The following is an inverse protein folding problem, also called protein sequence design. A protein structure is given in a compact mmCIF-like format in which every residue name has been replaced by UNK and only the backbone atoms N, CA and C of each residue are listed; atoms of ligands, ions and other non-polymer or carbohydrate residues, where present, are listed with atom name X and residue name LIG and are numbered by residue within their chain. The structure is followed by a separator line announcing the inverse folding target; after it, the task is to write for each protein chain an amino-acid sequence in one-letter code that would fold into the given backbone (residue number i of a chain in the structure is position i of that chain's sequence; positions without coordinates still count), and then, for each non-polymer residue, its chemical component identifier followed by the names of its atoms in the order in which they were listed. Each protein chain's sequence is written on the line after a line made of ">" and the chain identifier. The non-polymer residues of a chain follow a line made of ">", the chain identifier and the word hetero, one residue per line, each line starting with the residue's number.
data_IF_142607533449
#
_entry.id   IF_142607533449
#
_cell.length_a   1.000
_cell.length_b   1.000
_cell.length_c   1.000
_cell.angle_alpha   90.00
_cell.angle_beta   90.00
_cell.angle_gamma   90.00
#
_symmetry.space_group_name_H-M   'P 1'
#
loop_
_entity.id
_entity.type
_entity.pdbx_description
1 polymer ?
#
# COMPACT_ATOMS: atom_id res chain seq x y z
N UNK A 1 -14.18 20.72 -30.83
CA UNK A 1 -14.74 19.59 -30.06
C UNK A 1 -14.17 18.52 -30.32
N UNK A 2 -13.66 18.12 -29.00
CA UNK A 2 -13.16 16.51 -28.45
C UNK A 2 -13.23 15.55 -29.17
N UNK A 3 -11.93 14.16 -29.81
CA UNK A 3 -12.76 12.92 -30.43
C UNK A 3 -12.10 12.12 -29.06
N UNK A 4 -11.78 12.68 -28.00
CA UNK A 4 -11.19 11.58 -26.76
C UNK A 4 -11.67 12.04 -25.78
N UNK A 5 -12.16 13.07 -25.77
CA UNK A 5 -12.46 13.59 -24.05
C UNK A 5 -14.04 13.07 -23.89
N UNK A 6 -14.67 12.54 -24.91
CA UNK A 6 -15.69 11.16 -24.83
C UNK A 6 -15.93 10.42 -25.04
N UNK A 7 -13.92 9.53 -24.70
CA UNK A 7 -14.51 8.55 -24.64
C UNK A 7 -15.15 7.66 -23.89
N UNK A 8 -16.28 7.69 -24.24
CA UNK A 8 -17.21 6.44 -23.32
C UNK A 8 -16.86 5.04 -23.61
N UNK A 9 -17.02 4.38 -22.64
CA UNK A 9 -16.70 2.83 -22.69
C UNK A 9 -17.18 2.16 -24.19
N UNK A 10 -18.46 2.94 -24.69
CA UNK A 10 -19.35 2.76 -26.20
C UNK A 10 -18.73 2.94 -27.78
N UNK A 11 -17.17 3.32 -27.16
CA UNK A 11 -16.74 3.36 -28.32
C UNK A 11 -15.50 2.84 -28.59
N UNK A 12 -15.35 2.06 -27.70
CA UNK A 12 -14.37 0.60 -27.42
C UNK A 12 -14.54 -0.15 -28.59
N UNK A 13 -13.96 -0.36 -29.23
CA UNK A 13 -14.02 -1.70 -30.42
C UNK A 13 -13.69 -2.91 -29.97
N UNK A 14 -14.41 -3.46 -28.76
CA UNK A 14 -14.08 -5.09 -28.03
C UNK A 14 -13.52 -5.96 -29.01
N UNK A 15 -13.91 -5.79 -30.49
CA UNK A 15 -14.03 -7.08 -31.45
C UNK A 15 -12.14 -6.99 -31.25
N UNK A 16 -11.32 -6.00 -31.89
CA UNK A 16 -10.40 -5.30 -31.97
C UNK A 16 -9.44 -5.86 -30.82
N UNK A 17 -9.92 -5.53 -29.28
CA UNK A 17 -8.93 -5.98 -28.33
C UNK A 17 -9.27 -7.64 -28.51
N UNK A 18 -10.45 -8.33 -28.53
CA UNK A 18 -10.32 -9.72 -28.23
C UNK A 18 -9.30 -10.58 -29.34
N UNK A 19 -9.07 -9.81 -30.69
CA UNK A 19 -8.57 -10.29 -31.26
C UNK A 19 -7.33 -9.85 -31.21
N UNK A 20 -6.35 -8.45 -30.62
CA UNK A 20 -5.26 -8.57 -30.00
C UNK A 20 -4.91 -9.24 -28.98
N UNK A 21 -6.00 -10.08 -28.18
CA UNK A 21 -5.59 -11.08 -27.09
C UNK A 21 -5.46 -12.08 -27.84
N UNK A 22 -6.01 -12.56 -28.54
CA UNK A 22 -6.18 -13.84 -29.81
C UNK A 22 -4.91 -13.88 -30.04
N UNK A 23 -4.18 -13.21 -30.90
CA UNK A 23 -3.17 -13.02 -31.42
C UNK A 23 -1.52 -13.27 -30.80
N UNK A 24 -1.81 -12.43 -29.53
CA UNK A 24 -0.53 -12.54 -28.39
C UNK A 24 -0.86 -14.09 -27.70
N UNK A 25 -1.76 -14.77 -27.63
CA UNK A 25 -1.69 -16.17 -27.22
C UNK A 25 -1.67 -16.33 -25.85
N UNK A 26 -1.71 -15.18 -25.01
CA UNK A 26 -1.68 -15.38 -23.48
C UNK A 26 -2.27 -13.38 -23.13
N UNK A 27 -2.78 -13.78 -21.73
CA UNK A 27 -3.05 -12.47 -20.95
C UNK A 27 -2.21 -11.14 -21.41
N UNK A 28 -2.41 -10.62 -21.65
CA UNK A 28 -2.80 -8.74 -22.08
C UNK A 28 -2.16 -8.15 -20.91
N UNK A 29 -1.73 -6.98 -21.12
CA UNK A 29 -1.59 -5.96 -20.04
C UNK A 29 -2.34 -4.82 -20.34
N UNK A 30 -3.20 -3.86 -19.86
CA UNK A 30 -3.92 -3.22 -20.07
C UNK A 30 -3.37 -1.91 -20.80
N UNK A 31 -2.20 -1.78 -20.42
CA UNK A 31 -0.69 -0.97 -21.18
C UNK A 31 -1.07 -1.06 -22.59
N UNK A 32 -0.54 -2.36 -22.90
CA UNK A 32 -0.42 -2.79 -24.05
C UNK A 32 -2.00 -2.78 -25.15
N UNK A 33 -3.31 -2.80 -24.99
CA UNK A 33 -4.26 -3.14 -24.77
C UNK A 33 -5.03 -1.51 -25.25
N UNK A 34 -4.94 -0.67 -24.44
CA UNK A 34 -4.54 0.88 -24.60
C UNK A 34 -3.51 1.19 -25.90
N UNK A 35 -2.47 1.10 -26.25
CA UNK A 35 -1.47 1.36 -27.38
C UNK A 35 -1.55 0.70 -28.26
N UNK A 36 -2.54 -0.91 -28.84
CA UNK A 36 -3.12 -1.45 -29.78
C UNK A 36 -4.30 -0.32 -29.93
N UNK A 37 -5.18 -0.17 -29.10
CA UNK A 37 -6.99 0.45 -29.10
C UNK A 37 -6.31 1.88 -30.25
N UNK A 38 -5.01 2.76 -29.42
CA UNK A 38 -4.98 3.91 -29.93
C UNK A 38 -4.38 3.91 -31.50
N UNK A 39 -3.16 2.71 -31.70
CA UNK A 39 -2.56 2.59 -32.83
C UNK A 39 -3.79 2.13 -33.39
N UNK A 40 -4.79 1.61 -33.81
CA UNK A 40 -6.55 0.98 -34.83
C UNK A 40 -7.01 2.72 -34.73
N UNK A 41 -7.45 3.31 -33.89
CA UNK A 41 -7.93 4.83 -33.81
C UNK A 41 -7.22 5.54 -34.70
N UNK A 42 -5.39 5.86 -34.64
CA UNK A 42 -4.96 6.27 -35.72
C UNK A 42 -5.34 5.82 -36.61
N UNK A 43 -4.76 4.46 -37.46
CA UNK A 43 -5.05 3.89 -38.73
C UNK A 43 -6.86 4.22 -39.32
N UNK A 44 -7.29 4.60 -38.45
CA UNK A 44 -8.86 4.30 -38.76
C UNK A 44 -9.06 6.19 -39.21
N UNK A 45 -8.72 7.02 -38.46
CA UNK A 45 -8.08 8.70 -38.64
C UNK A 45 -7.69 8.96 -39.54
N UNK A 46 -6.47 7.42 -40.07
CA UNK A 46 -4.92 8.22 -41.22
C UNK A 46 -5.84 8.34 -42.70
N UNK A 47 -6.78 8.25 -42.97
CA UNK A 47 -7.82 8.06 -44.05
C UNK A 47 -8.25 9.80 -44.32
N UNK A 48 -7.92 10.41 -42.49
CA UNK A 48 -8.15 12.13 -43.31
C UNK A 48 -6.93 12.94 -42.13
N UNK A 49 -6.91 14.17 -42.77
CA UNK A 49 -5.83 15.05 -41.67
C UNK A 49 -6.25 14.80 -40.10
N UNK A 50 -4.92 14.37 -40.23
CA UNK A 50 -4.98 14.22 -37.89
C UNK A 50 -5.10 15.62 -37.34
N UNK A 51 -6.33 15.24 -36.43
CA UNK A 51 -6.89 16.82 -35.68
C UNK A 51 -5.59 16.64 -34.31
N UNK A 52 -5.36 17.51 -34.09
CA UNK A 52 -4.17 17.63 -32.84
C UNK A 52 -4.92 17.55 -31.95
N UNK A 53 -4.52 16.55 -31.22
CA UNK A 53 -4.54 15.75 -29.66
C UNK A 53 -3.31 15.65 -28.46
N UNK A 54 -3.65 16.36 -27.64
CA UNK A 54 -1.95 16.26 -26.75
C UNK A 54 -1.78 14.94 -26.18
N UNK A 55 -2.08 13.61 -26.62
CA UNK A 55 -2.17 12.72 -26.05
C UNK A 55 -0.98 12.35 -27.31
N UNK A 56 -1.16 12.14 -28.63
CA UNK A 56 -0.87 11.68 -29.67
C UNK A 56 0.91 12.00 -29.77
N UNK A 57 1.47 10.94 -30.09
CA UNK A 57 3.01 10.63 -30.87
C UNK A 57 3.02 11.64 -31.96
N UNK A 58 4.08 12.49 -32.54
CA UNK A 58 4.23 13.08 -33.50
C UNK A 58 5.42 12.99 -34.14
N UNK A 59 5.52 12.82 -35.89
CA UNK A 59 6.78 12.78 -36.04
C UNK A 59 7.07 14.48 -37.04
N UNK A 60 7.88 14.74 -37.01
CA UNK A 60 8.22 15.70 -38.55
C UNK A 60 7.41 15.75 -39.41
N UNK A 61 6.99 16.69 -39.95
CA UNK A 61 6.51 16.66 -41.11
C UNK A 61 4.83 15.98 -41.29
N UNK A 62 4.74 15.53 -39.80
CA UNK A 62 3.54 15.26 -39.73
C UNK A 62 2.22 16.49 -40.02
N UNK A 63 1.14 15.54 -40.91
CA UNK A 63 -0.12 17.16 -41.25
C UNK A 63 -1.30 17.04 -39.78
N UNK A 64 -1.20 18.01 -38.89
CA UNK A 64 -2.02 17.98 -37.79
C UNK A 64 -3.07 19.27 -37.67
N UNK A 65 -4.38 18.91 -37.55
CA UNK A 65 -5.35 19.93 -37.78
C UNK A 65 -5.57 20.69 -36.26
N UNK A 66 -4.72 21.60 -35.73
CA UNK A 66 -5.35 22.37 -34.84
C UNK A 66 -6.41 24.03 -34.77
N UNK A 67 -7.03 24.02 -34.10
CA UNK A 67 -8.04 24.36 -33.83
C UNK A 67 -8.81 25.37 -35.35
N UNK A 68 -8.92 24.35 -36.17
CA UNK A 68 -9.63 24.03 -38.04
C UNK A 68 -8.46 24.24 -38.70
N UNK A 69 -7.35 24.64 -38.04
CA UNK A 69 -6.14 24.79 -39.63
C UNK A 69 -5.23 23.90 -39.37
N UNK A 70 -4.74 23.42 -40.65
CA UNK A 70 -3.76 22.73 -41.07
C UNK A 70 -2.76 23.21 -40.77
N UNK A 71 -1.88 22.55 -39.99
CA UNK A 71 -0.90 22.98 -39.63
C UNK A 71 0.29 21.63 -39.83
N UNK A 72 1.88 21.61 -39.96
CA UNK A 72 3.18 20.76 -40.47
C UNK A 72 3.60 20.85 -38.93
N UNK A 73 4.01 19.42 -38.48
CA UNK A 73 5.15 19.19 -37.22
C UNK A 73 6.36 19.54 -37.84
N UNK A 74 6.98 21.22 -37.29
CA UNK A 74 8.33 20.97 -37.62
C UNK A 74 9.38 20.68 -37.07
N UNK A 75 9.11 20.36 -35.83
CA UNK A 75 9.92 19.85 -34.56
C UNK A 75 9.73 19.27 -33.72
N UNK A 76 10.00 18.09 -33.15
CA UNK A 76 9.25 17.58 -31.58
C UNK A 76 10.53 17.00 -30.81
N UNK A 77 10.00 17.62 -29.37
CA UNK A 77 11.20 18.12 -28.52
C UNK A 77 10.45 17.00 -27.81
N UNK A 78 11.68 16.43 -26.51
CA UNK A 78 11.18 15.90 -25.11
C UNK A 78 11.00 16.56 -24.56
N UNK A 79 10.44 16.90 -23.55
CA UNK A 79 9.95 17.52 -22.11
C UNK A 79 9.78 17.07 -21.43
N UNK A 80 10.16 17.34 -19.99
CA UNK A 80 9.80 16.85 -18.86
C UNK A 80 9.56 18.05 -17.81
N UNK A 81 8.56 17.19 -16.79
CA UNK A 81 7.66 18.21 -15.65
C UNK A 81 8.09 17.57 -14.45
N UNK A 82 8.27 17.54 -13.26
CA UNK A 82 8.25 16.94 -12.38
C UNK A 82 7.23 16.33 -11.90
N UNK A 83 5.70 17.37 -12.11
CA UNK A 83 4.71 16.61 -11.43
C UNK A 83 3.76 15.45 -12.82
N UNK A 84 4.39 16.24 -13.97
CA UNK A 84 3.51 15.42 -15.24
C UNK A 84 4.49 13.74 -15.98
N UNK A 85 5.90 14.17 -15.73
CA UNK A 85 6.49 12.98 -16.12
C UNK A 85 7.20 13.75 -17.34
N UNK A 86 7.79 12.65 -18.25
CA UNK A 86 7.90 12.86 -19.41
C UNK A 86 6.60 13.28 -20.66
N UNK A 87 6.85 14.25 -21.10
CA UNK A 87 6.14 14.43 -22.44
C UNK A 87 6.73 15.06 -24.06
N UNK A 88 5.91 15.09 -24.72
CA UNK A 88 6.86 15.71 -26.14
C UNK A 88 5.75 17.16 -26.91
N UNK A 89 7.12 18.12 -26.73
CA UNK A 89 6.83 19.65 -27.40
C UNK A 89 6.83 19.31 -28.90
N UNK A 90 5.34 19.47 -29.39
CA UNK A 90 5.64 20.04 -30.78
C UNK A 90 5.26 21.26 -31.35
N UNK A 91 6.12 21.76 -32.10
CA UNK A 91 6.20 22.66 -32.91
C UNK A 91 5.74 22.80 -34.31
N UNK A 92 3.92 22.92 -34.60
CA UNK A 92 3.34 23.12 -35.20
C UNK A 92 3.64 23.93 -36.28
N UNK A 93 4.09 24.42 -37.38
CA UNK A 93 3.53 25.67 -38.71
C UNK A 93 2.55 25.82 -39.15
N UNK A 94 1.90 26.72 -38.86
CA UNK A 94 0.28 27.15 -39.72
C UNK A 94 0.87 27.69 -41.12
N UNK A 95 -0.07 27.56 -42.13
CA UNK A 95 -0.33 28.08 -43.30
C UNK A 95 -0.03 29.32 -43.26
N UNK A 96 -0.66 30.17 -42.62
CA UNK A 96 0.27 31.51 -42.54
C UNK A 96 1.16 31.44 -42.43
N UNK A 97 2.17 30.95 -41.81
CA UNK A 97 3.76 30.88 -41.25
C UNK A 97 3.53 31.14 -39.66
N UNK A 98 2.34 31.26 -39.10
CA UNK A 98 3.05 31.14 -37.91
C UNK A 98 3.10 29.78 -37.14
N UNK A 99 4.00 29.97 -35.91
CA UNK A 99 4.44 28.62 -35.56
C UNK A 99 3.97 28.49 -34.16
N UNK A 100 3.58 27.97 -33.97
CA UNK A 100 2.67 27.22 -32.40
C UNK A 100 3.23 25.90 -31.77
N UNK A 101 3.76 26.12 -30.44
CA UNK A 101 4.15 25.12 -29.64
C UNK A 101 2.74 24.53 -28.78
N UNK A 102 2.88 23.07 -29.06
CA UNK A 102 2.22 22.63 -28.74
C UNK A 102 2.41 21.22 -27.62
N UNK A 103 2.09 21.24 -25.91
CA UNK A 103 2.73 19.69 -25.42
C UNK A 103 1.72 18.99 -25.50
N UNK A 104 2.40 17.56 -25.61
CA UNK A 104 1.73 16.79 -26.08
C UNK A 104 1.75 15.60 -24.87
N UNK A 105 0.77 15.58 -24.16
CA UNK A 105 1.25 14.55 -22.85
C UNK A 105 0.24 13.39 -22.98
N UNK A 106 1.07 12.29 -22.32
CA UNK A 106 0.12 10.92 -21.95
C UNK A 106 -0.79 10.30 -21.00
N UNK A 107 -1.46 12.23 -20.76
CA UNK A 107 -2.76 11.90 -19.62
C UNK A 107 -3.63 11.54 -20.19
N UNK A 108 -4.16 11.26 -21.34
CA UNK A 108 -4.96 10.48 -21.86
C UNK A 108 -5.04 8.27 -21.94
N UNK A 109 -3.45 8.11 -21.23
CA UNK A 109 -3.40 7.05 -20.58
C UNK A 109 -4.58 6.82 -20.10
N UNK A 110 -4.83 7.32 -18.86
CA UNK A 110 -5.61 6.83 -17.77
C UNK A 110 -7.09 6.80 -18.17
N UNK A 111 -7.60 7.67 -18.79
CA UNK A 111 -9.08 7.79 -19.40
C UNK A 111 -9.23 6.95 -20.46
N UNK A 112 -8.15 6.24 -21.29
CA UNK A 112 -8.28 5.54 -22.40
C UNK A 112 -8.23 3.76 -21.48
N UNK A 113 -7.77 4.08 -20.71
CA UNK A 113 -7.58 2.85 -19.65
C UNK A 113 -8.84 2.20 -19.31
N UNK A 114 -9.19 2.98 -18.30
CA UNK A 114 -10.50 3.10 -17.43
C UNK A 114 -11.36 2.88 -18.66
N UNK A 115 -11.87 3.66 -19.96
CA UNK A 115 -12.78 3.03 -20.79
C UNK A 115 -12.65 1.89 -21.53
N UNK A 116 -10.90 1.67 -21.62
CA UNK A 116 -11.07 0.00 -22.27
C UNK A 116 -11.06 -1.03 -20.97
N UNK A 117 -10.75 -0.71 -19.81
CA UNK A 117 -11.02 -1.62 -18.43
C UNK A 117 -12.90 -1.85 -18.48
N UNK A 118 -13.79 -0.75 -18.52
CA UNK A 118 -14.76 -0.50 -18.44
C UNK A 118 -15.41 -1.45 -19.40
N UNK A 119 -15.34 -1.44 -21.15
CA UNK A 119 -16.07 -2.23 -21.94
C UNK A 119 -15.52 -2.94 -21.78
N UNK A 120 -14.18 -4.02 -21.32
CA UNK A 120 -14.03 -5.20 -21.08
C UNK A 120 -15.46 -5.84 -20.01
N UNK A 121 -15.06 -4.90 -19.18
CA UNK A 121 -15.77 -5.47 -17.86
C UNK A 121 -17.25 -5.77 -17.67
N UNK A 122 -17.96 -5.12 -18.93
CA UNK A 122 -19.49 -4.94 -19.44
C UNK A 122 -19.46 -6.67 -20.32
N UNK A 123 -18.44 -7.23 -21.03
CA UNK A 123 -18.69 -8.79 -21.70
C UNK A 123 -17.94 -9.04 -21.26
N UNK A 124 -18.52 -10.47 -20.93
CA UNK A 124 -18.49 -11.65 -20.18
C UNK A 124 -17.17 -12.51 -20.90
N UNK A 125 -16.73 -12.08 -22.17
CA UNK A 125 -15.73 -12.97 -22.41
C UNK A 125 -14.78 -12.50 -22.31
N UNK A 126 -14.18 -11.59 -21.57
CA UNK A 126 -12.86 -11.14 -20.84
C UNK A 126 -13.25 -11.48 -19.23
N UNK A 127 -11.59 -11.69 -18.98
CA UNK A 127 -11.68 -11.80 -17.73
C UNK A 127 -10.74 -11.01 -17.72
N UNK A 128 -9.96 -10.71 -16.16
CA UNK A 128 -8.85 -9.95 -15.59
C UNK A 128 -8.62 -10.28 -14.69
N UNK A 129 -7.40 -9.81 -13.74
CA UNK A 129 -6.72 -9.97 -12.83
C UNK A 129 -5.51 -8.84 -12.81
N UNK A 130 -5.49 -8.77 -11.37
CA UNK A 130 -4.08 -7.68 -11.32
C UNK A 130 -3.34 -7.81 -10.02
N UNK A 131 -2.06 -7.72 -11.29
CA UNK A 131 -1.02 -8.58 -10.34
C UNK A 131 0.36 -7.21 -10.11
N UNK A 132 1.19 -7.54 -9.69
CA UNK A 132 2.46 -6.69 -9.50
C UNK A 132 2.49 -5.25 -10.47
N UNK A 133 2.39 -5.61 -11.93
CA UNK A 133 2.84 -5.05 -12.85
C UNK A 133 1.35 -4.40 -13.12
N UNK A 134 0.02 -4.90 -13.19
CA UNK A 134 -1.09 -3.83 -13.21
C UNK A 134 -2.43 -4.60 -13.61
N UNK A 135 -3.08 -4.49 -14.30
CA UNK A 135 -4.34 -5.25 -14.87
C UNK A 135 -4.15 -6.30 -15.84
N UNK A 136 -4.07 -7.21 -16.26
CA UNK A 136 -3.90 -8.85 -17.25
C UNK A 136 -5.24 -8.90 -17.27
N UNK A 137 -5.52 -8.70 -19.08
CA UNK A 137 -7.08 -9.46 -19.67
C UNK A 137 -6.44 -10.82 -20.42
N UNK A 138 -7.42 -11.17 -20.50
CA UNK A 138 -7.29 -12.44 -21.07
C UNK A 138 -8.96 -12.69 -21.64
N UNK A 139 -9.03 -13.57 -22.94
CA UNK A 139 -10.68 -14.38 -23.07
C UNK A 139 -10.83 -15.64 -22.56
N UNK A 140 -12.02 -15.68 -22.38
CA UNK A 140 -12.44 -16.90 -21.26
C UNK A 140 -12.10 -17.86 -22.08
N UNK A 141 -11.98 -18.01 -23.10
CA UNK A 141 -12.27 -19.59 -24.37
C UNK A 141 -10.79 -20.04 -24.27
N UNK A 142 -9.62 -19.13 -24.17
CA UNK A 142 -8.48 -19.14 -24.24
C UNK A 142 -7.69 -20.04 -23.01
N UNK A 143 -8.18 -19.91 -21.67
CA UNK A 143 -7.88 -19.85 -20.56
C UNK A 143 -8.14 -21.87 -20.19
N UNK A 144 -7.31 -22.88 -20.23
CA UNK A 144 -7.51 -23.99 -19.25
C UNK A 144 -8.53 -23.54 -18.16
N UNK A 145 -9.20 -25.07 -18.16
CA UNK A 145 -10.42 -24.82 -16.97
C UNK A 145 -9.48 -25.31 -16.00
N UNK A 146 -9.88 -24.61 -14.83
CA UNK A 146 -9.50 -24.99 -13.33
C UNK A 146 -10.41 -25.25 -12.43
N UNK A 147 -10.33 -26.85 -12.76
CA UNK A 147 -11.86 -27.84 -12.08
C UNK A 147 -11.80 -27.65 -10.33
N UNK A 148 -12.23 -28.08 -10.12
CA UNK A 148 -12.79 -28.13 -8.62
C UNK A 148 -11.85 -28.40 -7.93
N UNK A 149 -11.21 -29.87 -8.57
CA UNK A 149 -10.12 -30.85 -7.96
C UNK A 149 -8.73 -30.47 -7.98
N UNK A 150 -9.00 -29.13 -9.27
CA UNK A 150 -7.19 -28.67 -9.01
C UNK A 150 -7.36 -27.45 -8.11
N UNK A 151 -8.98 -26.74 -7.54
CA UNK A 151 -8.62 -25.70 -6.27
C UNK A 151 -8.46 -26.58 -5.14
N UNK A 152 -9.41 -27.97 -5.01
CA UNK A 152 -8.63 -28.83 -3.55
C UNK A 152 -7.65 -28.94 -3.22
N UNK A 153 -7.04 -29.26 -4.44
CA UNK A 153 -5.22 -28.99 -4.17
C UNK A 153 -4.65 -28.13 -3.88
N UNK A 154 -5.36 -26.90 -4.03
CA UNK A 154 -4.36 -25.67 -3.28
C UNK A 154 -4.99 -25.56 -1.98
N UNK A 155 -6.16 -25.77 -1.60
CA UNK A 155 -6.65 -24.96 -0.46
C UNK A 155 -5.17 -25.83 0.88
N UNK A 156 -5.25 -27.05 0.82
CA UNK A 156 -3.86 -27.32 2.01
C UNK A 156 -2.63 -26.59 2.16
N UNK A 157 -2.45 -25.76 0.72
CA UNK A 157 -1.31 -25.03 0.84
C UNK A 157 -1.44 -23.81 1.36
N UNK A 158 -2.93 -23.15 1.16
CA UNK A 158 -3.20 -22.12 1.38
C UNK A 158 -3.63 -22.10 3.50
N UNK A 159 -3.81 -23.28 3.94
CA UNK A 159 -3.78 -23.47 5.30
C UNK A 159 -2.72 -23.12 6.02
N UNK A 160 -2.84 -22.98 7.46
CA UNK A 160 -1.86 -23.05 8.76
C UNK A 160 -0.61 -21.96 7.90
N UNK A 161 -0.85 -20.72 7.00
CA UNK A 161 -0.06 -19.96 6.75
C UNK A 161 0.02 -18.94 7.87
N UNK A 162 -0.79 -18.92 8.65
CA UNK A 162 -0.79 -18.00 9.73
C UNK A 162 -0.26 -18.50 11.27
N UNK A 163 1.39 -18.11 11.25
CA UNK A 163 2.03 -18.61 11.95
C UNK A 163 2.87 -17.62 12.83
N UNK A 164 2.56 -17.54 14.44
CA UNK A 164 3.26 -16.32 14.99
C UNK A 164 3.19 -15.31 14.42
N UNK A 165 1.51 -14.32 14.23
CA UNK A 165 1.52 -13.55 13.73
C UNK A 165 2.13 -12.81 12.13
N UNK A 166 2.37 -14.14 11.60
CA UNK A 166 2.87 -13.98 10.02
C UNK A 166 2.10 -14.55 9.27
N UNK A 167 2.03 -13.82 8.00
CA UNK A 167 1.10 -14.39 7.04
C UNK A 167 1.43 -14.14 5.47
N UNK A 168 2.51 -15.16 5.19
CA UNK A 168 3.04 -15.23 4.33
C UNK A 168 2.55 -16.04 3.01
N UNK A 169 1.79 -14.86 2.26
CA UNK A 169 1.35 -15.49 0.65
C UNK A 169 1.98 -15.91 0.13
N UNK A 170 1.22 -17.42 -0.56
CA UNK A 170 1.68 -17.86 -1.16
C UNK A 170 1.93 -17.81 -3.06
N UNK A 171 2.89 -17.85 -3.52
CA UNK A 171 3.19 -17.15 -4.93
C UNK A 171 2.32 -18.31 -5.65
N UNK A 172 1.80 -17.96 -7.03
CA UNK A 172 1.01 -18.33 -7.99
C UNK A 172 1.86 -19.36 -8.75
N UNK A 173 3.52 -19.68 -9.04
CA UNK A 173 4.09 -20.56 -9.62
C UNK A 173 4.59 -21.40 -7.90
N UNK A 174 4.10 -21.55 -7.44
CA UNK A 174 4.19 -22.68 -6.54
C UNK A 174 3.04 -23.31 -6.41
N UNK A 175 2.01 -22.86 -6.60
CA UNK A 175 0.53 -23.50 -6.96
C UNK A 175 0.09 -23.78 -8.30
N UNK A 176 0.54 -23.29 -9.14
CA UNK A 176 0.71 -24.18 -10.88
C UNK A 176 1.78 -25.18 -10.69
N UNK A 177 3.10 -25.09 -10.01
CA UNK A 177 3.94 -26.15 -9.77
C UNK A 177 3.03 -27.74 -9.27
N UNK A 178 2.17 -27.40 -8.03
CA UNK A 178 1.69 -27.86 -7.26
C UNK A 178 0.67 -28.82 -8.35
N UNK A 179 -0.20 -28.10 -8.71
CA UNK A 179 -1.46 -28.74 -9.87
C UNK A 179 -1.21 -29.44 -10.63
N UNK A 180 -0.46 -28.79 -11.77
CA UNK A 180 -0.33 -29.49 -13.42
C UNK A 180 1.20 -29.65 -13.49
N UNK A 181 2.13 -29.76 -12.22
CA UNK A 181 3.89 -30.09 -12.28
C UNK A 181 4.58 -29.18 -13.58
N UNK A 182 4.35 -27.83 -13.85
CA UNK A 182 4.52 -26.97 -14.70
C UNK A 182 5.38 -25.86 -14.02
N UNK A 183 6.88 -26.33 -13.91
CA UNK A 183 7.42 -24.94 -13.47
C UNK A 183 7.75 -23.66 -14.41
N UNK A 184 7.92 -22.08 -13.89
CA UNK A 184 7.75 -21.00 -14.81
C UNK A 184 8.84 -21.02 -15.65
N UNK A 185 8.13 -21.77 -17.02
CA UNK A 185 9.39 -21.89 -18.17
C UNK A 185 9.14 -20.63 -18.89
N UNK A 186 8.56 -19.64 -18.80
CA UNK A 186 8.33 -18.14 -19.47
C UNK A 186 7.32 -18.64 -20.93
N UNK A 187 6.81 -19.66 -20.87
CA UNK A 187 6.13 -20.01 -22.14
C UNK A 187 4.59 -19.54 -21.94
N UNK A 188 3.86 -19.26 -22.98
CA UNK A 188 2.47 -18.57 -23.22
C UNK A 188 1.67 -19.52 -22.57
N UNK A 189 2.39 -21.09 -22.63
CA UNK A 189 0.94 -22.08 -21.98
C UNK A 189 1.31 -21.90 -20.29
N UNK A 190 2.27 -21.43 -19.79
CA UNK A 190 2.48 -21.49 -18.31
C UNK A 190 1.75 -19.87 -17.92
N UNK A 191 1.87 -18.70 -18.69
CA UNK A 191 1.51 -17.96 -18.51
C UNK A 191 -0.27 -17.70 -18.28
N UNK A 192 -1.12 -18.62 -19.67
CA UNK A 192 -2.26 -18.60 -19.66
C UNK A 192 -2.65 -20.06 -18.43
N UNK A 193 -1.92 -21.07 -17.67
CA UNK A 193 -1.97 -21.29 -16.64
C UNK A 193 -2.19 -20.74 -15.16
N UNK A 194 -1.14 -19.99 -15.46
CA UNK A 194 -0.94 -19.20 -13.95
C UNK A 194 -2.42 -17.85 -13.61
N UNK A 195 -2.61 -17.67 -14.93
CA UNK A 195 -3.61 -16.63 -14.83
C UNK A 195 -4.97 -16.92 -14.95
N UNK A 196 -5.24 -18.78 -15.41
CA UNK A 196 -6.39 -18.95 -14.87
C UNK A 196 -6.73 -19.49 -13.42
N UNK A 197 -5.65 -20.03 -13.23
CA UNK A 197 -5.32 -19.96 -11.76
C UNK A 197 -5.67 -19.02 -10.89
N UNK A 198 -4.98 -18.05 -10.89
CA UNK A 198 -5.34 -16.41 -10.22
C UNK A 198 -6.82 -16.09 -10.80
N UNK A 199 -7.37 -16.15 -12.05
CA UNK A 199 -8.62 -15.71 -11.91
C UNK A 199 -9.87 -16.69 -11.43
N UNK A 200 -9.32 -18.19 -11.06
CA UNK A 200 -10.60 -19.04 -10.50
C UNK A 200 -10.05 -18.79 -9.06
N UNK A 201 -9.00 -18.76 -8.32
CA UNK A 201 -8.81 -18.04 -7.04
C UNK A 201 -9.50 -16.78 -6.81
N UNK A 202 -9.39 -15.98 -7.46
CA UNK A 202 -9.94 -14.16 -7.31
C UNK A 202 -11.73 -14.44 -7.31
N UNK A 203 -12.38 -15.58 -7.64
CA UNK A 203 -13.67 -16.05 -7.51
C UNK A 203 -14.13 -16.40 -6.56
N UNK A 204 -12.89 -17.12 -5.70
CA UNK A 204 -13.19 -17.69 -4.74
C UNK A 204 -13.28 -17.17 -3.56
N UNK A 205 -14.35 -16.85 -3.00
CA UNK A 205 -14.89 -16.21 -1.63
C UNK A 205 -13.96 -16.50 -0.29
N UNK A 206 -13.21 -18.17 -0.46
CA UNK A 206 -12.11 -18.72 0.66
C UNK A 206 -10.67 -18.09 0.51
N UNK A 207 -10.48 -17.45 -0.68
CA UNK A 207 -8.90 -16.90 -1.09
C UNK A 207 -8.89 -15.18 -1.19
N UNK A 208 -7.77 -15.01 -0.22
CA UNK A 208 -7.46 -13.67 -0.64
C UNK A 208 -6.53 -13.46 -1.34
N UNK A 209 -6.28 -12.23 -2.33
CA UNK A 209 -4.67 -11.73 -3.25
C UNK A 209 -3.99 -10.66 -2.32
N UNK A 210 -3.03 -11.13 -2.03
CA UNK A 210 -1.95 -10.37 -0.92
C UNK A 210 -0.84 -9.46 -2.09
N UNK A 211 -1.26 -9.28 -3.24
CA UNK A 211 -0.34 -8.64 -4.16
C UNK A 211 0.75 -9.48 -4.55
N UNK A 212 1.53 -10.48 -3.87
CA UNK A 212 2.12 -11.77 -4.68
C UNK A 212 1.88 -12.97 -4.14
N UNK A 213 0.64 -13.19 -3.70
CA UNK A 213 0.23 -14.54 -3.32
C UNK A 213 -0.83 -14.58 -2.73
N UNK A 214 -1.35 -15.84 -2.51
CA UNK A 214 -2.98 -16.27 -2.33
C UNK A 214 -2.67 -16.31 -0.74
N UNK A 215 -4.19 -16.01 0.04
CA UNK A 215 -3.99 -16.88 1.12
C UNK A 215 -5.54 -17.21 1.92
N UNK A 216 -5.51 -17.94 2.54
CA UNK A 216 -6.97 -18.09 3.10
C UNK A 216 -7.73 -16.70 3.49
N UNK A 217 -8.99 -16.58 3.23
CA UNK A 217 -9.95 -15.60 3.76
C UNK A 217 -9.91 -15.48 5.35
N UNK A 218 -10.14 -16.77 5.98
CA UNK A 218 -10.25 -17.36 7.20
C UNK A 218 -8.67 -17.24 7.82
N UNK A 219 -7.73 -16.91 7.10
CA UNK A 219 -6.75 -16.66 7.90
C UNK A 219 -6.38 -15.36 7.97
N UNK A 220 -6.68 -15.12 6.70
CA UNK A 220 -6.52 -12.95 6.99
C UNK A 220 -7.41 -12.50 7.85
N UNK A 221 -8.91 -12.61 8.03
CA UNK A 221 -9.82 -12.83 8.98
C UNK A 221 -9.39 -13.04 10.77
N UNK A 222 -9.02 -14.18 10.72
CA UNK A 222 -7.61 -14.07 12.35
C UNK A 222 -6.85 -13.29 12.38
N UNK A 223 -6.05 -12.93 11.03
CA UNK A 223 -4.84 -11.74 11.06
C UNK A 223 -5.93 -10.38 11.88
N UNK A 224 -6.60 -10.07 11.06
CA UNK A 224 -7.71 -8.98 11.41
C UNK A 224 -8.64 -8.76 13.14
N UNK A 225 -8.83 -10.02 13.04
CA UNK A 225 -9.71 -10.03 14.46
C UNK A 225 -8.76 -9.96 15.76
N UNK A 226 -7.58 -10.34 15.89
CA UNK A 226 -6.61 -9.92 16.67
C UNK A 226 -6.91 -8.67 17.55
N UNK A 227 -7.45 -9.05 18.56
CA UNK A 227 -7.78 -7.83 19.65
C UNK A 227 -6.87 -7.23 19.76
N UNK A 228 -7.28 -5.73 19.36
CA UNK A 228 -6.39 -5.10 19.05
C UNK A 228 -6.18 -4.18 20.41
N UNK A 229 -4.83 -4.33 21.34
CA UNK A 229 -4.99 -4.37 22.65
C UNK A 229 -5.24 -3.06 22.76
N UNK A 230 -6.56 -2.47 23.67
CA UNK A 230 -6.81 -1.21 24.12
C UNK A 230 -5.80 -0.77 24.90
N UNK A 231 -5.03 0.12 24.35
CA UNK A 231 -4.13 0.94 24.97
C UNK A 231 -5.07 2.21 25.83
N UNK A 232 -4.08 2.39 27.03
CA UNK A 232 -4.63 3.37 27.90
C UNK A 232 -5.59 4.15 27.33
N UNK A 233 -6.55 4.29 27.98
CA UNK A 233 -7.73 5.34 27.41
C UNK A 233 -7.45 6.81 27.41
N UNK A 234 -6.56 7.23 28.42
CA UNK A 234 -5.92 8.47 28.73
C UNK A 234 -5.05 8.95 28.00
N UNK A 235 -4.24 10.24 27.42
CA UNK A 235 -3.39 10.97 27.02
C UNK A 235 -1.98 10.70 28.25
N UNK A 236 -0.82 10.81 27.77
CA UNK A 236 0.18 10.76 28.73
C UNK A 236 0.06 10.86 30.35
N UNK A 237 -1.06 11.34 30.92
CA UNK A 237 -0.99 11.93 32.04
C UNK A 237 -1.75 10.75 33.26
N UNK A 238 -0.77 10.50 33.58
CA UNK A 238 -1.20 9.23 34.64
C UNK A 238 -0.86 10.51 35.70
N UNK A 239 -2.05 10.60 36.24
CA UNK A 239 -2.04 11.04 38.11
C UNK A 239 -1.50 9.86 39.03
N UNK A 240 -0.38 9.85 39.59
CA UNK A 240 -0.14 8.90 40.51
C UNK A 240 -1.10 7.99 41.39
N UNK A 241 -1.28 6.60 41.75
CA UNK A 241 -2.16 6.55 42.23
C UNK A 241 -2.20 7.29 44.20
N UNK A 242 -3.30 6.99 44.56
CA UNK A 242 -3.14 7.10 45.90
C UNK A 242 -2.66 6.77 46.86
N UNK A 243 -1.23 7.18 47.21
CA UNK A 243 -0.18 6.36 47.98
C UNK A 243 0.89 6.05 47.47
N UNK A 244 0.90 7.02 46.49
CA UNK A 244 2.78 6.96 46.14
C UNK A 244 2.88 8.36 46.11
N UNK A 245 3.94 8.41 46.70
CA UNK A 245 4.76 9.64 46.77
C UNK A 245 6.03 9.43 46.30
N UNK A 246 5.76 10.45 44.48
CA UNK A 246 7.03 10.75 43.86
C UNK A 246 7.48 11.49 44.67
N UNK A 247 8.80 11.51 44.83
CA UNK A 247 10.23 11.90 45.16
C UNK A 247 10.48 13.22 43.99
N UNK A 248 9.20 14.18 43.96
CA UNK A 248 9.76 15.51 42.77
C UNK A 248 9.90 16.78 43.76
N UNK A 249 11.70 16.92 43.37
CA UNK A 249 12.26 17.81 43.41
C UNK A 249 12.77 18.56 42.33
N UNK A 250 11.51 18.65 41.13
CA UNK A 250 11.54 19.70 40.07
C UNK A 250 10.09 20.02 39.94
N UNK A 251 9.31 21.58 39.84
CA UNK A 251 8.17 21.72 39.44
C UNK A 251 8.48 22.25 37.51
N UNK A 252 7.46 21.26 37.18
CA UNK A 252 7.13 20.74 35.68
C UNK A 252 6.43 22.41 34.80
N UNK A 253 7.71 23.21 34.23
CA UNK A 253 6.71 24.06 33.26
C UNK A 253 5.66 23.83 32.29
N UNK A 254 4.98 24.60 31.91
CA UNK A 254 3.36 24.05 31.37
C UNK A 254 3.70 23.45 30.10
N UNK A 255 3.31 21.72 30.16
CA UNK A 255 3.35 21.60 28.31
C UNK A 255 2.62 22.35 26.99
N UNK A 256 2.84 22.57 26.38
CA UNK A 256 1.92 22.57 25.12
C UNK A 256 0.33 22.26 25.31
N UNK A 257 -0.41 23.18 24.38
CA UNK A 257 -1.86 22.16 24.84
C UNK A 257 -2.19 21.26 24.13
N UNK A 258 -3.12 20.43 24.45
CA UNK A 258 -3.31 18.96 23.52
C UNK A 258 -3.92 19.60 22.40
N UNK A 259 -3.37 19.35 21.24
CA UNK A 259 -4.82 20.11 20.26
C UNK A 259 -5.36 18.79 20.15
N UNK A 260 -6.81 18.79 20.71
CA UNK A 260 -8.18 17.59 20.41
C UNK A 260 -8.05 17.71 18.85
N UNK A 261 -7.89 16.53 18.63
CA UNK A 261 -8.18 16.05 16.82
C UNK A 261 -9.92 16.37 16.26
N UNK A 262 -10.35 17.96 16.54
CA UNK A 262 -11.00 18.29 15.64
C UNK A 262 -11.13 17.60 14.22
N UNK A 263 -11.75 15.87 14.43
CA UNK A 263 -12.05 15.48 13.21
C UNK A 263 -12.04 17.12 12.02
N UNK A 264 -11.25 17.05 11.23
CA UNK A 264 -10.92 18.24 10.41
C UNK A 264 -11.95 17.32 9.06
N UNK A 265 -13.22 18.83 9.13
CA UNK A 265 -13.72 18.53 8.05
C UNK A 265 -13.48 18.00 7.12
N UNK A 266 -13.73 17.05 6.59
CA UNK A 266 -13.79 15.73 5.53
C UNK A 266 -13.53 16.72 4.37
N UNK A 267 -12.98 16.96 3.64
CA UNK A 267 -12.29 18.35 2.50
C UNK A 267 -12.36 16.89 1.81
N UNK A 268 -13.68 17.74 0.84
CA UNK A 268 -13.91 17.06 -0.41
C UNK A 268 -12.31 16.61 -0.75
N UNK A 269 -11.98 14.87 -0.78
CA UNK A 269 -10.66 14.54 -1.02
C UNK A 269 -10.70 14.22 -2.67
N UNK A 270 -9.64 14.64 -3.13
CA UNK A 270 -9.23 14.09 -4.51
C UNK A 270 -9.45 12.62 -4.67
N UNK A 271 -9.76 12.26 -5.40
CA UNK A 271 -10.26 10.22 -5.28
C UNK A 271 -9.05 10.11 -5.58
N UNK A 272 -8.90 9.17 -4.54
CA UNK A 272 -7.33 8.28 -4.53
C UNK A 272 -7.54 7.56 -6.40
N UNK A 273 -6.20 7.85 -6.72
CA UNK A 273 -6.43 7.14 -8.23
C UNK A 273 -6.69 5.46 -8.42
N UNK A 274 -7.58 5.42 -8.72
CA UNK A 274 -7.96 3.74 -9.25
C UNK A 274 -6.95 2.97 -9.74
N UNK A 275 -6.09 3.76 -10.64
CA UNK A 275 -5.34 2.88 -11.77
C UNK A 275 -3.65 2.81 -11.12
N UNK A 276 -3.08 2.23 -11.05
CA UNK A 276 -1.78 2.07 -10.39
C UNK A 276 -1.33 2.39 -11.39
N UNK A 277 -0.81 3.03 -12.13
CA UNK A 277 0.12 3.44 -12.97
C UNK A 277 -0.13 5.11 -13.00
N UNK A 278 -1.20 5.52 -12.83
CA UNK A 278 -1.68 7.07 -12.20
C UNK A 278 -0.94 7.60 -10.66
N UNK A 279 -1.02 6.34 -9.81
CA UNK A 279 -0.43 6.45 -8.44
C UNK A 279 1.12 6.21 -8.52
N UNK A 280 1.88 5.30 -9.25
CA UNK A 280 3.21 5.38 -9.62
C UNK A 280 3.51 6.39 -10.61
N UNK A 281 3.15 7.39 -11.27
CA UNK A 281 3.54 8.67 -11.31
C UNK A 281 3.57 9.45 -10.52
N UNK A 282 2.23 9.59 -9.77
CA UNK A 282 1.73 10.98 -8.53
C UNK A 282 2.08 10.30 -7.33
N UNK A 283 2.26 9.27 -6.65
CA UNK A 283 2.62 8.65 -5.27
C UNK A 283 3.62 9.41 -4.60
N UNK A 284 3.44 9.71 -3.49
CA UNK A 284 4.28 10.64 -2.23
C UNK A 284 5.59 9.36 -2.38
N UNK A 285 6.98 9.73 -2.19
CA UNK A 285 8.46 9.68 -2.10
C UNK A 285 8.16 8.83 -0.33
N UNK A 286 7.51 9.94 0.36
CA UNK A 286 7.58 9.68 2.27
C UNK A 286 6.42 9.76 2.69
N UNK A 287 5.83 9.51 3.67
CA UNK A 287 4.95 10.11 4.68
C UNK A 287 5.50 9.65 6.26
N UNK A 288 4.95 11.04 7.30
CA UNK A 288 5.45 10.75 8.43
C UNK A 288 4.09 10.81 8.95
N UNK A 289 4.25 10.13 10.50
CA UNK A 289 3.31 9.98 11.33
C UNK A 289 3.73 9.83 12.65
N UNK A 290 3.11 9.81 13.97
CA UNK A 290 3.35 10.01 14.74
C UNK A 290 2.76 8.25 15.58
N UNK A 291 3.90 7.81 16.07
CA UNK A 291 3.51 6.53 16.72
C UNK A 291 2.79 6.48 17.94
N UNK A 292 1.36 6.45 17.91
CA UNK A 292 -0.19 6.29 19.02
C UNK A 292 0.42 5.22 19.81
N UNK A 293 0.29 5.03 21.43
CA UNK A 293 0.71 3.74 21.96
C UNK A 293 -0.68 2.64 21.76
N UNK A 294 -1.89 3.10 20.68
CA UNK A 294 -2.76 2.77 20.06
C UNK A 294 -2.20 2.04 19.38
N UNK A 295 -1.11 1.77 18.37
CA UNK A 295 -0.84 1.70 17.39
C UNK A 295 0.72 0.92 17.70
N UNK A 296 1.08 1.69 18.39
CA UNK A 296 2.11 0.49 18.75
C UNK A 296 2.14 -0.44 19.44
N UNK A 297 1.03 -0.41 20.95
CA UNK A 297 0.43 -1.86 21.20
C UNK A 297 -0.45 -2.68 20.48
N UNK A 298 -1.18 -2.42 19.67
CA UNK A 298 -2.01 -3.11 18.46
C UNK A 298 -1.28 -3.27 17.57
N UNK A 299 0.21 -3.45 17.21
CA UNK A 299 0.97 -3.78 16.57
C UNK A 299 0.48 -3.02 14.74
N UNK A 300 0.20 -2.05 15.05
CA UNK A 300 -0.40 -1.41 13.50
C UNK A 300 -0.04 0.12 13.27
N UNK A 301 -0.13 -0.11 11.86
CA UNK A 301 0.39 1.51 11.81
C UNK A 301 -0.60 1.99 11.08
N UNK A 302 -1.09 3.43 11.59
CA UNK A 302 -2.60 4.17 10.69
C UNK A 302 -2.16 4.41 9.52
N UNK A 303 -2.99 4.02 8.50
CA UNK A 303 -3.07 4.31 6.36
C UNK A 303 -4.14 5.72 6.72
N UNK A 304 -2.94 6.72 7.24
CA UNK A 304 -3.88 8.45 7.18
C UNK A 304 -3.75 8.39 5.82
N UNK A 305 -3.82 9.89 5.54
CA UNK A 305 -4.46 10.68 4.13
C UNK A 305 -2.77 10.63 3.15
N UNK A 306 -1.59 10.98 4.24
CA UNK A 306 -0.41 10.76 3.63
C UNK A 306 0.15 9.53 3.26
N UNK A 307 0.04 9.01 3.92
CA UNK A 307 0.61 7.15 3.90
C UNK A 307 -0.22 6.51 3.30
N UNK A 308 -1.40 6.68 3.09
CA UNK A 308 -2.23 6.29 1.82
C UNK A 308 -1.48 6.78 0.16
N UNK A 309 -0.68 7.81 -0.13
CA UNK A 309 -0.27 8.07 -0.97
C UNK A 309 0.96 7.15 -1.60
N UNK A 310 1.82 6.53 -0.52
CA UNK A 310 2.95 5.95 -0.41
C UNK A 310 2.56 4.42 -0.68
N UNK A 311 1.51 4.14 -0.59
CA UNK A 311 1.30 2.73 -0.97
C UNK A 311 0.43 2.56 -1.93
N UNK A 312 0.38 1.34 -2.98
CA UNK A 312 -0.37 1.20 -4.27
C UNK A 312 -1.49 0.91 -3.76
N UNK A 313 -2.78 1.35 -4.29
CA UNK A 313 -4.33 1.02 -4.58
C UNK A 313 -4.46 -0.18 -5.18
N UNK A 314 -4.88 -1.39 -4.53
CA UNK A 314 -4.95 -2.52 -5.16
C UNK A 314 -6.31 -3.08 -4.77
N UNK A 315 -6.79 -3.76 -5.74
CA UNK A 315 -8.39 -4.09 -6.19
C UNK A 315 -8.94 -5.10 -4.82
N UNK A 316 -7.58 -6.20 -4.27
CA UNK A 316 -7.79 -6.82 -3.42
C UNK A 316 -8.33 -6.15 -2.07
N UNK A 317 -8.05 -4.88 -2.29
CA UNK A 317 -8.10 -4.04 -0.91
C UNK A 317 -6.54 -4.32 0.21
N UNK A 318 -5.76 -5.33 -0.33
CA UNK A 318 -4.66 -5.99 0.85
C UNK A 318 -3.44 -5.85 0.28
N UNK A 319 -2.40 -5.81 0.40
CA UNK A 319 -1.28 -6.06 -0.23
C UNK A 319 -0.32 -6.81 1.14
N UNK A 320 1.08 -7.53 0.52
CA UNK A 320 1.94 -7.89 2.09
C UNK A 320 3.10 -6.96 1.39
N UNK A 321 3.83 -6.11 2.16
CA UNK A 321 4.92 -5.35 2.29
C UNK A 321 6.17 -6.09 3.25
N UNK A 322 7.06 -5.40 3.03
CA UNK A 322 8.49 -5.67 3.90
C UNK A 322 8.98 -4.42 4.15
N UNK A 323 8.75 -4.15 5.24
CA UNK A 323 9.40 -3.02 6.18
C UNK A 323 11.05 -3.34 6.38
N UNK A 324 11.80 -2.44 5.62
CA UNK A 324 13.23 -2.26 5.97
C UNK A 324 13.37 -1.19 7.11
N UNK A 325 14.29 -1.39 8.21
CA UNK A 325 14.71 -0.51 9.09
C UNK A 325 15.94 -0.14 9.55
N UNK A 326 16.11 1.12 10.17
CA UNK A 326 17.38 1.52 10.28
C UNK A 326 17.52 2.14 11.61
N UNK A 327 16.92 1.70 12.64
CA UNK A 327 17.07 2.02 14.12
C UNK A 327 17.79 1.92 14.90
N UNK A 328 19.32 0.58 13.97
CA UNK A 328 20.76 0.67 14.64
C UNK A 328 21.52 0.51 13.73
N UNK A 329 22.96 -0.32 14.15
CA UNK A 329 23.69 -0.30 12.62
C UNK A 329 23.67 -1.14 12.04
N UNK A 330 22.74 -2.33 12.01
CA UNK A 330 22.25 -3.41 11.02
C UNK A 330 20.86 -3.05 10.68
N UNK A 331 20.66 -3.03 9.21
CA UNK A 331 19.74 -3.30 8.12
C UNK A 331 18.97 -4.39 8.56
N UNK A 332 17.57 -4.91 9.32
CA UNK A 332 16.39 -5.57 9.62
C UNK A 332 15.58 -5.55 8.59
N UNK A 333 14.50 -6.21 8.86
CA UNK A 333 13.02 -6.40 8.14
C UNK A 333 12.48 -7.22 8.84
N UNK A 334 10.81 -6.53 8.63
CA UNK A 334 9.77 -7.12 8.59
C UNK A 334 8.72 -7.24 8.17
N UNK A 335 7.57 -8.27 7.85
CA UNK A 335 6.69 -7.96 7.09
C UNK A 335 5.62 -7.57 7.66
N UNK A 336 4.44 -6.82 6.89
CA UNK A 336 3.51 -6.22 7.21
C UNK A 336 2.44 -6.07 6.02
N UNK A 337 1.01 -5.92 6.45
CA UNK A 337 0.05 -6.23 5.61
C UNK A 337 -0.90 -4.84 5.82
N UNK A 338 -0.73 -4.12 4.35
CA UNK A 338 -1.66 -3.23 4.49
C UNK A 338 -2.92 -3.42 4.17
N UNK A 339 -4.28 -2.94 4.78
CA UNK A 339 -5.61 -2.93 4.81
C UNK A 339 -6.55 -1.78 4.45
N UNK A 340 -6.44 -1.51 3.13
CA UNK A 340 -7.09 -0.33 2.90
C UNK A 340 -8.80 -0.50 3.57
N UNK A 341 -9.26 -1.16 3.58
CA UNK A 341 -10.78 -1.07 4.37
C UNK A 341 -10.69 -0.68 5.71
N UNK A 342 -9.76 -1.16 6.64
CA UNK A 342 -9.58 -0.65 8.10
C UNK A 342 -8.55 -0.08 8.04
N UNK A 343 -7.83 1.05 6.85
CA UNK A 343 -7.23 2.50 6.83
C UNK A 343 -6.03 2.15 8.13
N UNK A 344 -5.63 0.74 7.99
CA UNK A 344 -4.10 0.38 8.52
C UNK A 344 -3.31 -0.50 8.02
N UNK A 345 -2.19 -1.04 8.49
CA UNK A 345 -1.08 -1.76 8.11
C UNK A 345 -1.04 -2.26 9.42
N UNK A 346 -1.29 -3.96 9.41
CA UNK A 346 -1.08 -4.59 10.58
C UNK A 346 0.78 -5.07 10.20
N UNK A 347 1.45 -5.25 11.77
CA UNK A 347 2.70 -5.73 11.33
C UNK A 347 2.64 -7.24 11.68
N UNK A 348 3.93 -8.00 12.05
CA UNK A 348 4.31 -9.04 12.36
C UNK A 348 4.48 -8.60 13.74
N UNK A 349 4.45 -9.79 14.77
CA UNK A 349 5.17 -9.78 16.11
C UNK A 349 6.54 -9.56 16.38
N UNK A 350 7.24 -9.20 14.48
CA UNK A 350 8.68 -8.69 14.73
C UNK A 350 8.86 -7.40 14.90
N UNK A 351 7.76 -6.67 13.97
CA UNK A 351 7.69 -5.18 14.39
C UNK A 351 7.71 -4.43 15.80
N UNK A 352 6.79 -5.21 16.34
CA UNK A 352 6.88 -4.85 17.89
C UNK A 352 8.11 -5.04 18.40
N UNK A 353 8.67 -6.43 17.94
CA UNK A 353 9.71 -6.71 18.77
C UNK A 353 10.91 -5.95 18.18
N UNK A 354 11.26 -5.22 16.90
CA UNK A 354 11.94 -4.42 17.01
C UNK A 354 12.13 -3.04 17.37
N UNK A 355 10.54 -2.36 17.43
CA UNK A 355 10.04 -1.19 18.20
C UNK A 355 10.58 -1.29 19.67
N UNK A 356 10.84 -2.24 20.28
CA UNK A 356 10.81 -2.29 21.73
C UNK A 356 12.43 -2.42 22.02
N UNK A 357 13.03 -3.93 21.02
CA UNK A 357 14.65 -3.42 21.59
C UNK A 357 15.46 -2.21 21.02
N UNK A 358 15.17 -1.67 20.18
CA UNK A 358 15.69 -0.41 19.85
C UNK A 358 15.33 0.57 20.24
N UNK A 359 14.35 0.51 21.38
CA UNK A 359 14.02 1.58 22.56
C UNK A 359 13.17 2.65 21.39
N UNK A 360 12.11 2.56 20.07
CA UNK A 360 11.16 3.43 19.84
C UNK A 360 9.63 3.28 20.92
N UNK A 361 9.37 4.35 21.08
CA UNK A 361 8.34 4.43 22.19
C UNK A 361 7.41 5.32 21.18
N UNK A 362 6.48 4.95 22.00
CA UNK A 362 4.68 5.90 21.52
C UNK A 362 5.34 7.08 21.40
N UNK A 363 4.56 8.01 20.52
CA UNK A 363 5.14 9.64 21.03
C UNK A 363 6.11 9.62 19.62
N UNK A 364 6.96 8.53 19.16
CA UNK A 364 8.29 8.84 18.07
C UNK A 364 7.40 9.31 16.84
N UNK A 365 7.85 10.10 15.82
CA UNK A 365 7.79 10.31 14.62
C UNK A 365 8.42 9.19 13.68
N UNK A 366 8.01 8.66 13.03
CA UNK A 366 8.49 7.66 12.03
C UNK A 366 8.28 8.25 10.62
N UNK A 367 9.18 7.87 9.87
CA UNK A 367 9.05 7.82 8.35
C UNK A 367 9.12 6.61 7.97
N UNK A 368 8.09 6.87 7.21
CA UNK A 368 7.58 5.56 5.91
C UNK A 368 8.48 6.07 4.27
N UNK A 369 9.25 5.58 3.75
CA UNK A 369 9.22 5.70 2.29
C UNK A 369 10.10 4.52 1.45
N UNK A 370 9.25 4.79 0.15
CA UNK A 370 9.23 3.57 -0.76
C UNK A 370 10.81 3.30 -1.55
N UNK A 371 10.99 1.49 -1.39
CA UNK A 371 12.36 1.48 -2.05
C UNK A 371 12.23 1.57 -3.54
N UNK A 372 12.90 0.42 -4.22
CA UNK A 372 12.70 0.28 -5.44
C UNK A 372 11.77 -0.36 -5.84
N UNK A 373 11.32 -1.20 -5.51
CA UNK A 373 10.21 -2.39 -5.25
C UNK A 373 9.05 -1.32 -4.67
N UNK A 374 7.73 -1.84 -5.11
CA UNK A 374 6.60 -1.58 -4.58
C UNK A 374 5.87 -2.15 -3.15
N UNK A 375 6.31 -3.43 -2.80
CA UNK A 375 6.43 -3.99 -2.10
C UNK A 375 7.27 -3.89 -0.82
N UNK A 376 8.17 -3.19 -1.04
CA UNK A 376 9.96 -2.55 -0.21
C UNK A 376 9.94 -1.27 0.45
N UNK A 377 9.63 -1.22 1.84
CA UNK A 377 9.72 0.13 2.06
C UNK A 377 10.59 0.21 3.24
N UNK A 378 11.19 1.88 3.55
CA UNK A 378 12.19 1.92 4.62
C UNK A 378 11.27 2.28 5.86
N UNK A 379 11.60 2.18 6.55
CA UNK A 379 10.74 2.64 7.82
C UNK A 379 11.99 3.46 9.18
N UNK A 380 11.85 4.52 9.53
CA UNK A 380 12.92 4.99 10.07
C UNK A 380 12.25 6.27 11.69
N UNK A 381 13.11 6.30 11.99
CA UNK A 381 12.86 7.40 13.27
C UNK A 381 13.20 8.70 12.77
N UNK A 382 12.42 9.72 12.61
CA UNK A 382 12.92 11.41 12.66
C UNK A 382 13.91 11.57 13.58
N UNK A 383 14.79 12.02 13.05
CA UNK A 383 15.97 12.89 14.14
C UNK A 383 15.52 13.53 14.77
N UNK A 384 15.94 13.68 15.91
CA UNK A 384 15.45 14.70 17.04
C UNK A 384 15.88 16.24 16.97
N UNK A 385 14.81 16.81 17.01
CA UNK A 385 14.64 18.58 17.35
C UNK A 385 15.00 19.30 18.30
N UNK A 386 15.74 18.52 19.16
CA UNK A 386 15.27 18.93 20.79
C UNK A 386 17.01 17.66 21.51
N UNK A 387 17.84 18.55 22.12
CA UNK A 387 18.55 17.39 22.79
C UNK A 387 18.39 17.02 24.07
N UNK A 388 17.34 17.53 25.13
CA UNK A 388 17.19 17.37 25.99
C UNK A 388 16.73 15.94 25.77
N UNK A 389 16.72 15.18 27.27
CA UNK A 389 16.33 13.84 27.79
C UNK A 389 15.24 13.75 27.48
N UNK A 390 14.27 12.63 27.14
CA UNK A 390 13.00 11.89 27.47
C UNK A 390 12.95 11.38 28.73
N UNK A 391 11.75 11.62 29.19
CA UNK A 391 11.61 11.43 30.74
C UNK A 391 10.58 9.48 30.59
N UNK A 392 11.36 8.23 30.25
CA UNK A 392 10.50 7.30 29.72
C UNK A 392 10.20 6.77 31.51
N UNK A 393 8.19 6.64 31.63
CA UNK A 393 7.90 5.85 32.75
C UNK A 393 7.35 4.61 32.24
N UNK A 394 8.22 3.19 32.56
CA UNK A 394 8.37 2.10 32.35
C UNK A 394 7.22 1.38 33.52
N UNK A 395 6.10 0.25 32.80
CA UNK A 395 5.72 -0.49 33.53
C UNK A 395 5.46 -2.01 33.27
N UNK A 396 6.45 -2.81 34.53
CA UNK A 396 6.59 -4.10 33.78
C UNK A 396 6.27 -5.21 35.18
N UNK A 397 6.25 -6.26 34.89
CA UNK A 397 6.40 -7.45 36.02
C UNK A 397 7.35 -7.16 36.53
N UNK A 398 6.98 -7.27 38.10
CA UNK A 398 8.00 -7.97 39.32
C UNK A 398 8.58 -9.28 38.92
N UNK A 399 9.91 -9.34 39.07
CA UNK A 399 10.60 -10.48 38.78
C UNK A 399 11.57 -10.91 40.01
N UNK A 400 11.42 -11.41 40.78
CA UNK A 400 12.50 -11.94 41.51
C UNK A 400 14.01 -11.95 40.72
N UNK A 401 14.73 -12.66 41.52
CA UNK A 401 16.55 -12.80 41.05
C UNK A 401 16.77 -13.66 40.12
N UNK A 402 15.66 -14.52 40.05
CA UNK A 402 15.71 -15.46 39.24
C UNK A 402 14.88 -15.66 38.03
N UNK A 403 14.43 -14.21 37.92
CA UNK A 403 13.55 -14.10 36.61
C UNK A 403 12.15 -14.51 36.90
N UNK A 404 11.24 -15.13 37.53
CA UNK A 404 9.98 -15.68 38.03
C UNK A 404 9.25 -14.28 38.69
N UNK A 405 8.49 -14.31 37.90
CA UNK A 405 7.68 -13.65 38.20
C UNK A 405 6.84 -13.41 39.83
N UNK A 406 6.82 -11.98 40.32
CA UNK A 406 6.54 -12.06 41.87
C UNK A 406 5.12 -11.77 41.71
N UNK A 407 4.09 -12.71 43.05
CA UNK A 407 2.90 -12.66 42.99
C UNK A 407 2.68 -11.67 44.24
N UNK A 408 1.51 -10.83 44.13
CA UNK A 408 0.97 -10.11 44.94
C UNK A 408 0.36 -11.38 46.07
N UNK A 409 -0.64 -10.55 47.05
CA UNK A 409 -0.78 -10.98 48.32
C UNK A 409 -2.29 -11.52 47.76
N UNK A 410 -2.86 -11.09 46.72
CA UNK A 410 -3.84 -11.57 46.13
C UNK A 410 -3.79 -12.85 44.84
N UNK A 411 -2.55 -13.23 44.89
CA UNK A 411 -1.91 -14.31 44.03
C UNK A 411 -1.92 -13.55 42.60
N UNK A 412 -2.16 -12.80 42.15
CA UNK A 412 -1.71 -12.13 40.92
C UNK A 412 -0.03 -11.26 41.07
N UNK A 413 0.33 -11.30 39.14
CA UNK A 413 1.83 -10.64 38.97
C UNK A 413 1.68 -9.44 39.77
N UNK A 414 2.63 -9.16 40.32
CA UNK A 414 3.08 -7.66 41.07
C UNK A 414 3.31 -6.52 39.79
N UNK A 415 2.96 -5.59 39.54
CA UNK A 415 3.50 -4.65 38.63
C UNK A 415 4.49 -3.80 39.38
N UNK A 416 5.71 -2.91 38.66
CA UNK A 416 6.71 -2.09 39.29
C UNK A 416 6.56 -1.07 38.12
N UNK A 417 7.31 -0.27 38.37
CA UNK A 417 7.02 1.05 38.01
C UNK A 417 9.05 1.62 37.90
N UNK A 418 8.89 2.49 36.83
CA UNK A 418 10.72 2.70 36.94
C UNK A 418 10.59 4.04 35.71
N UNK A 419 11.01 5.18 36.60
CA UNK A 419 11.12 6.44 35.83
C UNK A 419 12.40 6.48 35.64
N UNK A 420 12.99 6.99 34.22
CA UNK A 420 14.10 7.20 33.39
C UNK A 420 14.44 8.30 32.59
N UNK A 421 15.62 9.21 32.70
CA UNK A 421 15.71 10.14 31.75
C UNK A 421 16.73 9.54 30.82
N UNK A 422 16.47 9.71 29.75
CA UNK A 422 17.13 8.68 28.54
C UNK A 422 17.58 9.38 27.37
N UNK A 423 18.71 9.35 26.81
CA UNK A 423 18.94 10.20 25.47
C UNK A 423 17.96 10.19 24.49
N UNK A 424 17.39 11.78 24.35
CA UNK A 424 16.72 11.70 22.96
C UNK A 424 17.59 10.79 22.20
N UNK A 425 17.14 9.77 20.89
CA UNK A 425 17.78 9.65 19.49
C UNK A 425 16.99 9.89 18.90
N UNK A 426 15.84 10.16 19.09
CA UNK A 426 14.98 10.58 18.10
C UNK A 426 13.80 11.63 18.20
N UNK A 427 13.02 12.20 17.33
CA UNK A 427 11.75 12.88 17.69
C UNK A 427 10.66 12.48 18.02
N UNK A 428 10.50 13.31 19.68
CA UNK A 428 9.27 12.25 20.30
C UNK A 428 8.91 13.03 21.23
N UNK A 429 7.89 12.96 22.28
CA UNK A 429 7.03 13.43 23.14
C UNK A 429 8.27 13.75 24.25
N UNK A 430 8.07 14.63 24.89
CA UNK A 430 9.30 14.87 26.20
C UNK A 430 8.62 14.37 27.17
N UNK A 431 7.63 13.46 27.64
CA UNK A 431 7.23 12.58 28.10
C UNK A 431 6.55 10.99 27.45
N UNK A 432 7.05 10.42 27.76
CA UNK A 432 6.37 8.90 27.13
C UNK A 432 6.20 8.19 28.31
N UNK A 433 5.10 6.91 28.50
CA UNK A 433 4.69 5.81 29.23
C UNK A 433 4.79 4.56 28.52
N UNK A 434 5.08 3.45 28.86
CA UNK A 434 5.43 2.33 28.23
C UNK A 434 5.43 1.53 28.61
N UNK A 435 5.15 0.39 28.31
CA UNK A 435 4.98 -1.50 28.88
C UNK A 435 5.77 -1.90 28.38
N UNK A 436 7.05 -2.43 29.80
CA UNK A 436 8.08 -2.81 29.51
C UNK A 436 7.87 -4.14 29.46
N UNK A 437 6.97 -4.95 28.64
CA UNK A 437 6.66 -6.49 28.22
C UNK A 437 6.79 -6.85 26.78
N UNK A 438 7.91 -8.32 26.17
CA UNK A 438 7.33 -8.96 25.28
C UNK A 438 5.76 -8.80 24.89
N UNK A 439 6.36 -9.07 23.72
CA UNK A 439 4.56 -9.32 22.78
C UNK A 439 3.59 -10.22 23.46
N UNK A 440 4.07 -11.54 23.81
CA UNK A 440 3.59 -12.11 24.19
C UNK A 440 2.77 -12.00 25.68
N UNK A 441 3.12 -11.34 26.57
CA UNK A 441 2.99 -10.58 27.79
C UNK A 441 2.17 -9.97 27.87
N UNK A 442 2.14 -8.66 26.49
CA UNK A 442 1.33 -7.42 26.80
C UNK A 442 -0.19 -7.52 27.41
N UNK A 443 -0.92 -9.04 26.58
CA UNK A 443 -2.22 -9.38 27.12
C UNK A 443 -2.46 -9.28 28.25
N UNK A 444 -1.43 -9.81 29.14
CA UNK A 444 -1.74 -10.26 30.20
C UNK A 444 -1.05 -9.07 31.58
N UNK A 445 -0.13 -7.90 31.10
CA UNK A 445 -0.22 -7.06 31.49
C UNK A 445 -1.31 -5.88 31.63
N UNK A 446 -1.77 -5.87 30.05
CA UNK A 446 -2.77 -4.85 30.41
C UNK A 446 -4.01 -5.14 31.14
N UNK A 447 -4.15 -6.51 31.05
CA UNK A 447 -5.48 -7.20 32.03
C UNK A 447 -5.27 -6.83 33.58
N UNK A 448 -4.22 -6.93 33.42
CA UNK A 448 -3.52 -6.81 35.45
C UNK A 448 -3.33 -5.12 35.51
N UNK A 449 -3.13 -4.25 34.39
CA UNK A 449 -2.98 -2.55 34.91
C UNK A 449 -4.27 -2.41 35.10
N UNK A 450 -5.42 -2.64 34.01
CA UNK A 450 -7.00 -2.27 34.14
C UNK A 450 -7.43 -2.70 35.70
N UNK A 451 -7.02 -4.37 35.96
CA UNK A 451 -7.58 -5.02 37.32
C UNK A 451 -7.18 -4.24 38.72
N UNK A 452 -5.75 -3.68 38.97
CA UNK A 452 -5.48 -2.74 39.93
C UNK A 452 -6.13 -1.59 39.85
N UNK A 453 -6.95 -1.06 38.88
CA UNK A 453 -7.57 0.24 38.77
C UNK A 453 -6.37 0.88 38.58
N UNK A 454 -5.64 0.51 37.91
CA UNK A 454 -4.81 1.63 37.37
C UNK A 454 -5.05 1.49 35.44
N UNK A 455 -6.15 2.23 35.58
CA UNK A 455 -6.96 2.35 34.40
C UNK A 455 -6.04 3.43 33.90
N UNK A 456 -4.91 3.43 32.91
CA UNK A 456 -4.03 3.97 32.27
C UNK A 456 -4.74 5.51 31.85
#
# INVERSE_FOLDING_TARGET
>A
MYLWSNTESSNVDIETLAQVICEAGRPVHVNNLAREFVRWGLLAVRKEVRRYSPSATYAVGDKVRWKGKLGEVKAVKDGENPRQGKFSIINLVLPDGGEIRLAAVGEYGLVIRTAIQDAMRKDARFVWFEDAQGDNWCLTEMLPEVRDEDLAKVFPFLQGLLKDGALPPRPTEELVKTIWGQENDGSDEYALKSFALNVALQGCNDTRWMGNGWVLESEWQKLQEREALIGPRQPSKIEPPEGVTLDTSDEPESAPGEVEEEEEPEEQEAPIPEDLEAWRRNRRLHANFTLQARHYYGNYLPLNKDMRRVFPPRASGSDAVTFYHHFGDEQESFQAWVDWNQKRILGSPQMYQAFYDYGIYPGAVLVISHRENEQEYDIRTKPPTKDEPVRVRRVFFATDEYGNRILGEDGHPKLEYEEDNEPRLYEIADEVFIVGASWENLPELFAEAERVGQGY
#
